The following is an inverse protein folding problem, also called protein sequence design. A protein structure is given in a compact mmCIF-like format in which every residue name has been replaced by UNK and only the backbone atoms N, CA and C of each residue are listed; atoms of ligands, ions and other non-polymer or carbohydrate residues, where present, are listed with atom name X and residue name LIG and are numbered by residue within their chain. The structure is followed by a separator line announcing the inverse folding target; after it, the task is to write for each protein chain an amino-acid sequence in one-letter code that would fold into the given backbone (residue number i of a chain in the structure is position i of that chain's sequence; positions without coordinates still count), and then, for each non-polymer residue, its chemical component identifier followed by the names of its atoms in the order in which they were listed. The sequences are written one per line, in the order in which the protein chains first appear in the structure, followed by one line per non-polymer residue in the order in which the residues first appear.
data_IF_502274288414
#
_entry.id   IF_502274288414
#
_cell.length_a   1.000
_cell.length_b   1.000
_cell.length_c   1.000
_cell.angle_alpha   90.00
_cell.angle_beta   90.00
_cell.angle_gamma   90.00
#
_symmetry.space_group_name_H-M   'P 1'
#
loop_
_entity.id
_entity.type
_entity.pdbx_description
1 polymer ?
#
# COMPACT_ATOMS: atom_id res chain seq x y z
N UNK A 1 6.10 -6.79 2.86
CA UNK A 1 6.06 -7.23 1.62
C UNK A 1 7.29 -6.30 0.87
N UNK A 2 8.22 -6.63 0.38
CA UNK A 2 9.49 -5.98 -0.26
C UNK A 2 9.36 -6.29 -1.73
N UNK A 3 8.60 -5.04 -2.06
CA UNK A 3 8.56 -5.12 -3.73
C UNK A 3 8.72 -3.27 -3.57
N UNK A 4 9.60 -2.81 -4.42
CA UNK A 4 10.06 -1.50 -4.70
C UNK A 4 8.94 -0.88 -5.15
N UNK A 5 8.67 0.25 -4.95
CA UNK A 5 7.83 1.13 -5.15
C UNK A 5 6.51 1.49 -3.98
N UNK A 6 6.84 -0.11 -3.06
CA UNK A 6 5.48 -0.18 -1.65
C UNK A 6 6.30 1.00 -0.77
N UNK A 7 5.63 1.30 -0.37
CA UNK A 7 6.53 2.54 1.42
C UNK A 7 5.65 2.29 2.58
N UNK A 8 4.72 1.07 2.23
CA UNK A 8 3.66 1.11 3.81
C UNK A 8 3.03 -0.28 3.52
N UNK A 9 2.69 -0.81 4.15
CA UNK A 9 1.42 -1.94 4.11
C UNK A 9 0.65 -1.53 5.46
N UNK A 10 -0.71 -1.35 5.88
CA UNK A 10 -1.71 -1.55 6.85
C UNK A 10 -2.88 -2.93 6.71
N UNK A 11 -3.99 -3.09 7.59
CA UNK A 11 -4.92 -3.49 7.94
C UNK A 11 -6.05 -2.30 7.30
N UNK A 12 -7.42 -2.66 6.93
CA UNK A 12 -7.74 -1.79 7.30
C UNK A 12 -9.89 -2.11 6.35
N UNK A 13 -11.02 -1.08 6.74
CA UNK A 13 -11.86 -1.53 5.83
C UNK A 13 -12.25 -0.84 4.35
N UNK A 14 -12.30 -1.18 3.03
CA UNK A 14 -12.39 -0.84 2.13
C UNK A 14 -13.59 -1.28 1.16
N UNK A 15 -14.84 -0.27 1.23
CA UNK A 15 -16.15 -0.06 0.53
C UNK A 15 -16.35 -1.29 1.63
N UNK A 16 -16.63 -0.89 2.69
CA UNK A 16 -17.21 -2.02 3.92
C UNK A 16 -16.80 -3.16 4.22
N UNK A 17 -15.33 -3.69 3.65
CA UNK A 17 -15.02 -5.02 3.52
C UNK A 17 -13.43 -4.83 4.29
N UNK A 18 -13.77 -5.89 4.85
CA UNK A 18 -11.51 -5.90 5.45
C UNK A 18 -10.97 -5.95 4.01
N UNK A 19 -10.17 -5.43 4.16
CA UNK A 19 -8.60 -5.58 3.06
C UNK A 19 -7.81 -5.16 3.34
N UNK A 20 -6.30 -5.37 3.07
CA UNK A 20 -5.15 -4.94 3.01
C UNK A 20 -4.84 -3.69 2.41
N UNK A 21 -4.16 -2.67 2.88
CA UNK A 21 -3.51 -1.91 2.14
C UNK A 21 -2.55 -1.39 1.60
N UNK A 22 -2.06 -1.49 0.37
CA UNK A 22 -0.84 -1.11 0.10
C UNK A 22 -0.56 -0.13 -0.13
N UNK A 23 0.66 1.12 0.05
CA UNK A 23 0.73 2.07 0.31
C UNK A 23 2.20 2.24 -0.84
N UNK A 24 2.23 2.99 -2.37
CA UNK A 24 3.13 3.00 -2.79
C UNK A 24 3.61 5.08 -3.46
N UNK A 25 5.16 4.67 -3.69
CA UNK A 25 5.24 6.33 -4.66
C UNK A 25 4.22 6.87 -5.01
N UNK A 26 4.30 5.77 -6.38
CA UNK A 26 3.27 6.18 -7.84
C UNK A 26 3.19 4.51 -8.20
N UNK A 27 1.69 4.81 -8.59
CA UNK A 27 0.89 3.95 -9.55
C UNK A 27 1.84 3.86 -10.69
N UNK A 28 2.19 2.54 -10.79
CA UNK A 28 2.88 2.15 -12.58
C UNK A 28 2.66 1.28 -12.26
N UNK A 29 1.85 0.99 -14.01
CA UNK A 29 1.86 -0.59 -14.86
C UNK A 29 2.54 -2.10 -14.07
N UNK A 30 3.60 -1.70 -14.33
CA UNK A 30 4.71 -2.46 -13.51
C UNK A 30 4.60 -3.16 -12.35
N UNK A 31 4.22 -1.68 -11.58
CA UNK A 31 4.10 -2.06 -10.30
C UNK A 31 2.72 -2.67 -10.09
N UNK A 32 2.27 -2.25 -10.38
CA UNK A 32 0.65 -2.94 -10.10
C UNK A 32 0.21 -4.27 -10.40
N UNK A 33 1.02 -4.58 -11.65
CA UNK A 33 1.32 -6.09 -12.06
C UNK A 33 2.25 -7.08 -11.20
N UNK A 34 2.86 -6.54 -10.53
CA UNK A 34 3.60 -6.98 -8.61
C UNK A 34 2.98 -7.17 -7.69
N UNK A 35 2.08 -6.26 -8.09
CA UNK A 35 1.11 -6.44 -6.69
C UNK A 35 0.49 -7.12 -6.48
N UNK A 36 0.24 -8.47 -5.47
CA UNK A 36 -1.33 -9.16 -5.64
C UNK A 36 -2.84 -8.62 -5.63
N UNK A 37 -3.46 -8.82 -6.39
CA UNK A 37 -4.93 -8.07 -5.73
C UNK A 37 -5.68 -8.92 -4.44
N UNK A 38 -5.12 -9.97 -4.17
CA UNK A 38 -5.23 -10.86 -3.17
C UNK A 38 -4.22 -11.55 -2.25
N UNK A 39 -4.36 -11.44 -1.04
CA UNK A 39 -3.81 -12.17 -0.14
C UNK A 39 -4.52 -12.71 0.80
N UNK A 40 -4.46 -14.04 0.85
CA UNK A 40 -5.06 -15.44 1.39
C UNK A 40 -6.67 -14.96 1.61
N UNK A 41 -7.54 -14.38 -0.20
CA UNK A 41 -8.41 -14.10 -0.24
C UNK A 41 -8.83 -12.78 -0.05
N UNK A 42 -8.23 -12.37 0.69
CA UNK A 42 -8.23 -10.63 1.49
C UNK A 42 -7.85 -9.99 0.23
N UNK A 43 -8.96 -8.96 -0.45
CA UNK A 43 -8.66 -7.97 -1.08
C UNK A 43 -7.78 -6.77 -0.91
N UNK A 44 -6.87 -6.51 -1.70
CA UNK A 44 -5.70 -5.86 -1.86
C UNK A 44 -6.34 -4.32 -2.49
N UNK A 45 -5.76 -3.36 -1.61
CA UNK A 45 -6.69 -1.46 -1.66
C UNK A 45 -5.22 -0.90 -1.96
N UNK A 46 -4.64 -0.28 -3.27
CA UNK A 46 -3.34 -0.05 -3.66
C UNK A 46 -3.59 2.01 -3.29
N UNK A 47 -2.98 2.11 -2.91
CA UNK A 47 -3.11 3.73 -2.42
C UNK A 47 -1.80 4.45 -3.23
N UNK A 48 -2.16 5.34 -3.43
CA UNK A 48 -0.93 6.06 -4.18
C UNK A 48 -0.60 7.08 -3.00
N UNK A 49 0.56 7.34 -2.13
CA UNK A 49 0.78 8.36 -1.65
C UNK A 49 2.01 9.05 -1.39
N UNK A 50 2.66 8.95 -2.45
CA UNK A 50 4.07 9.36 -2.47
C UNK A 50 5.14 9.05 -1.12
N UNK A 51 6.04 9.43 -0.95
CA UNK A 51 7.36 8.40 0.05
C UNK A 51 6.88 9.21 1.60
N UNK A 52 6.77 8.03 2.05
CA UNK A 52 6.49 8.19 3.84
C UNK A 52 7.75 8.95 4.61
N UNK A 53 7.90 10.39 4.67
CA UNK A 53 8.69 10.79 5.72
C UNK A 53 8.24 10.85 7.18
N UNK A 54 9.45 10.37 7.90
CA UNK A 54 9.40 11.04 9.40
C UNK A 54 9.14 12.56 9.32
N UNK A 55 8.46 13.05 10.72
CA UNK A 55 8.24 13.93 11.10
C UNK A 55 9.56 14.04 12.11
N UNK A 56 9.95 15.59 12.16
CA UNK A 56 10.89 15.91 12.48
C UNK A 56 10.66 16.08 14.47
N UNK A 57 11.70 15.43 14.85
CA UNK A 57 11.35 15.73 16.69
C UNK A 57 11.06 17.06 16.79
N UNK A 58 10.19 17.40 17.85
CA UNK A 58 9.83 18.70 18.62
C UNK A 58 11.10 18.94 19.21
N UNK A 59 11.45 20.42 18.77
CA UNK A 59 12.93 21.06 19.77
C UNK A 59 12.46 21.30 21.45
#
# INVERSE_FOLDING_TARGET
MAIPGVVGTAQGVCRGRPCLRVYVIKKTPALLERIPQTIEGIPVDIVETGAFRAIPPEK
#
